data_IF_644854337308
#
_entry.id   IF_644854337308
#
_cell.length_a   1.000
_cell.length_b   1.000
_cell.length_c   1.000
_cell.angle_alpha   90.00
_cell.angle_beta   90.00
_cell.angle_gamma   90.00
#
_symmetry.space_group_name_H-M   'P 1'
#
loop_
_entity.id
_entity.type
_entity.pdbx_description
1 polymer ?
#
# COMPACT_ATOMS: atom_id res chain seq x y z
N UNK A 1 39.70 27.74 -59.63
CA UNK A 1 40.15 26.95 -58.35
C UNK A 1 39.50 27.30 -56.87
N UNK A 2 37.77 27.25 -57.21
CA UNK A 2 37.34 27.89 -55.67
C UNK A 2 37.75 27.49 -54.86
N UNK A 3 37.67 28.10 -53.66
CA UNK A 3 38.03 27.95 -52.09
C UNK A 3 36.75 27.95 -51.43
N UNK A 4 36.42 26.98 -51.34
CA UNK A 4 35.14 26.46 -50.27
C UNK A 4 35.45 27.34 -48.86
N UNK A 5 34.67 28.15 -48.42
CA UNK A 5 34.53 29.11 -47.75
C UNK A 5 34.71 28.48 -46.06
N UNK A 6 35.47 28.24 -44.99
CA UNK A 6 35.53 28.13 -43.78
C UNK A 6 34.28 27.84 -43.20
N UNK A 7 33.11 28.57 -43.69
CA UNK A 7 31.65 28.31 -43.15
C UNK A 7 31.13 27.15 -43.39
N UNK A 8 31.11 26.54 -44.22
CA UNK A 8 30.41 25.11 -45.03
C UNK A 8 30.49 23.67 -44.65
N UNK A 9 32.67 23.89 -44.06
CA UNK A 9 32.73 22.96 -43.03
C UNK A 9 32.11 22.80 -41.76
N UNK A 10 31.74 23.92 -40.98
CA UNK A 10 31.43 24.17 -39.95
C UNK A 10 29.63 24.04 -39.52
N UNK A 11 28.95 24.29 -40.62
CA UNK A 11 27.92 23.68 -41.61
C UNK A 11 27.39 22.32 -41.23
N UNK A 12 28.46 21.57 -42.01
CA UNK A 12 28.23 19.89 -42.19
C UNK A 12 28.52 19.37 -40.72
N UNK A 13 29.63 19.64 -40.56
CA UNK A 13 29.92 19.66 -38.72
C UNK A 13 28.46 19.45 -37.78
N UNK A 14 28.23 20.68 -37.33
CA UNK A 14 26.71 20.80 -36.96
C UNK A 14 25.27 19.89 -37.50
N UNK A 15 24.84 19.88 -38.90
CA UNK A 15 24.55 18.94 -38.98
C UNK A 15 24.58 17.43 -38.84
N UNK A 16 26.22 16.77 -38.97
CA UNK A 16 26.58 15.41 -38.62
C UNK A 16 25.72 14.95 -37.36
N UNK A 17 26.28 16.55 -36.18
CA UNK A 17 26.38 16.34 -34.71
C UNK A 17 24.24 15.79 -34.35
N UNK A 18 24.27 16.65 -34.98
CA UNK A 18 22.48 16.82 -34.92
C UNK A 18 21.82 15.54 -35.08
N UNK A 19 22.48 14.78 -36.73
CA UNK A 19 21.86 13.74 -37.20
C UNK A 19 22.15 12.44 -36.25
N UNK A 20 23.49 12.46 -35.94
CA UNK A 20 24.00 11.44 -34.38
C UNK A 20 23.60 11.45 -33.46
N UNK A 21 22.52 12.40 -32.93
CA UNK A 21 21.94 12.72 -31.64
C UNK A 21 20.36 12.59 -32.02
N UNK A 22 19.75 12.56 -33.16
CA UNK A 22 19.12 11.91 -33.41
C UNK A 22 18.36 11.08 -33.18
N UNK A 23 19.77 10.14 -33.85
CA UNK A 23 19.99 8.52 -34.36
C UNK A 23 20.11 7.71 -33.11
N UNK A 24 21.17 8.55 -31.98
CA UNK A 24 21.39 7.98 -30.63
C UNK A 24 19.92 7.73 -29.86
N UNK A 25 19.20 9.00 -29.72
CA UNK A 25 17.86 9.52 -29.31
C UNK A 25 17.15 8.08 -29.75
N UNK A 26 16.79 7.56 -31.08
CA UNK A 26 15.76 7.10 -31.96
C UNK A 26 16.12 5.43 -31.43
N UNK A 27 17.47 5.21 -31.66
CA UNK A 27 18.00 3.74 -30.94
C UNK A 27 17.97 3.52 -29.58
N UNK A 28 17.81 4.34 -29.06
CA UNK A 28 17.49 4.61 -27.03
C UNK A 28 16.21 4.07 -26.68
N UNK A 29 15.19 5.19 -27.69
CA UNK A 29 13.35 4.89 -27.60
C UNK A 29 13.18 3.59 -28.11
N UNK A 30 13.73 3.07 -29.07
CA UNK A 30 13.57 1.55 -29.49
C UNK A 30 14.24 0.76 -28.42
N UNK A 31 15.07 0.64 -27.51
CA UNK A 31 15.52 0.24 -26.89
C UNK A 31 14.50 -0.17 -25.60
N UNK A 32 14.06 1.05 -25.18
CA UNK A 32 13.52 1.65 -23.84
C UNK A 32 11.76 0.51 -24.40
N UNK A 33 11.21 1.07 -25.39
CA UNK A 33 9.90 0.52 -26.46
C UNK A 33 10.16 -0.99 -26.21
N UNK A 34 11.22 -1.39 -26.62
CA UNK A 34 11.18 -2.98 -26.78
C UNK A 34 11.26 -3.64 -25.75
N UNK A 35 12.11 -3.48 -24.25
CA UNK A 35 12.07 -3.70 -23.33
C UNK A 35 10.92 -3.52 -22.38
N UNK A 36 10.10 -2.18 -22.66
CA UNK A 36 8.57 -2.15 -22.23
C UNK A 36 7.83 -2.86 -22.77
N UNK A 37 8.35 -3.00 -24.03
CA UNK A 37 6.72 -4.51 -24.85
C UNK A 37 7.02 -5.72 -23.71
N UNK A 38 8.00 -6.28 -23.68
CA UNK A 38 8.77 -7.21 -23.24
C UNK A 38 7.85 -7.85 -22.14
N UNK A 39 8.66 -6.48 -21.07
CA UNK A 39 7.79 -6.56 -19.40
C UNK A 39 6.23 -6.76 -19.51
N UNK A 40 5.64 -5.76 -20.71
CA UNK A 40 4.25 -6.12 -20.49
C UNK A 40 4.22 -7.30 -21.06
N UNK A 41 4.35 -8.10 -22.02
CA UNK A 41 4.21 -9.46 -22.15
C UNK A 41 4.35 -10.61 -21.37
N UNK A 42 5.46 -10.58 -20.63
CA UNK A 42 6.03 -11.17 -19.80
C UNK A 42 5.31 -11.17 -18.53
N UNK A 43 4.68 -10.04 -18.24
CA UNK A 43 4.02 -9.67 -16.95
C UNK A 43 2.44 -10.66 -17.70
N UNK A 44 2.15 -10.77 -18.74
CA UNK A 44 0.73 -11.17 -19.06
C UNK A 44 1.16 -12.48 -19.03
N UNK A 45 1.94 -12.93 -19.72
CA UNK A 45 2.46 -14.67 -19.47
C UNK A 45 2.65 -15.24 -18.09
N UNK A 46 3.02 -14.65 -17.35
CA UNK A 46 3.56 -14.92 -15.88
C UNK A 46 2.26 -14.55 -15.25
N UNK A 47 1.05 -14.24 -15.54
CA UNK A 47 -0.21 -14.05 -15.09
C UNK A 47 -1.19 -15.57 -15.84
N UNK A 48 -1.84 -15.44 -16.56
CA UNK A 48 -2.24 -16.26 -17.48
C UNK A 48 -2.01 -17.92 -17.40
N UNK A 49 -0.36 -18.17 -17.51
CA UNK A 49 -0.02 -19.72 -17.40
C UNK A 49 1.06 -20.00 -15.70
N UNK A 50 0.78 -18.62 -15.25
CA UNK A 50 1.60 -19.07 -13.44
C UNK A 50 0.19 -18.64 -12.50
N UNK A 51 -0.17 -17.14 -12.52
CA UNK A 51 -0.95 -16.66 -11.34
C UNK A 51 -2.24 -17.03 -11.25
N UNK A 52 -2.78 -16.99 -12.94
CA UNK A 52 -4.12 -17.44 -13.00
C UNK A 52 -4.83 -18.77 -12.58
N UNK A 53 -3.81 -19.78 -13.33
CA UNK A 53 -4.00 -21.08 -12.20
C UNK A 53 -3.85 -21.26 -11.15
N UNK A 54 -2.97 -20.69 -10.89
CA UNK A 54 -2.56 -21.33 -9.11
C UNK A 54 -3.56 -20.07 -8.23
N UNK A 55 -4.36 -19.07 -8.53
CA UNK A 55 -5.37 -18.40 -8.39
C UNK A 55 -6.65 -19.36 -7.89
N UNK A 56 -6.97 -20.39 -8.99
CA UNK A 56 -8.30 -21.70 -8.69
C UNK A 56 -7.63 -22.21 -7.60
N UNK A 57 -6.34 -23.06 -7.68
CA UNK A 57 -6.56 -23.70 -6.76
C UNK A 57 -7.15 -23.65 -5.07
N UNK A 58 -7.43 -24.84 -4.74
CA UNK A 58 -8.51 -24.73 -3.08
C UNK A 58 -6.94 -23.80 -1.58
N UNK A 59 -6.97 -23.19 -1.34
CA UNK A 59 -6.21 -22.27 -0.41
C UNK A 59 -5.27 -23.53 0.51
N UNK A 60 -6.08 -24.75 0.65
CA UNK A 60 -5.08 -25.54 1.11
C UNK A 60 -3.24 -26.01 0.70
N UNK A 61 -3.47 -26.11 -0.39
CA UNK A 61 -2.46 -26.63 -1.56
C UNK A 61 -1.69 -25.31 -1.88
N UNK A 62 -2.25 -24.26 -2.00
CA UNK A 62 -1.76 -23.05 -1.83
C UNK A 62 -0.59 -22.62 -1.09
N UNK A 63 -1.17 -22.67 0.35
CA UNK A 63 -0.35 -23.12 1.61
C UNK A 63 0.66 -24.02 1.71
N UNK A 64 0.47 -25.04 0.79
CA UNK A 64 2.09 -25.82 0.59
C UNK A 64 3.12 -25.65 0.07
N UNK A 65 2.55 -24.22 -1.50
CA UNK A 65 3.69 -23.53 -1.75
C UNK A 65 3.81 -22.38 -1.17
N UNK A 66 3.38 -21.48 -0.03
CA UNK A 66 4.13 -20.94 0.80
C UNK A 66 5.24 -21.17 1.30
N UNK A 67 5.64 -22.55 1.74
CA UNK A 67 7.11 -23.13 2.64
C UNK A 67 8.29 -22.89 1.70
N UNK A 68 7.49 -23.01 0.15
CA UNK A 68 9.11 -23.13 -0.42
C UNK A 68 9.30 -21.77 -1.18
N UNK A 69 8.32 -21.20 -0.79
CA UNK A 69 8.13 -19.45 -1.18
C UNK A 69 9.02 -18.82 -0.02
N UNK A 70 8.54 -18.84 1.28
CA UNK A 70 9.53 -19.10 2.42
C UNK A 70 10.80 -19.38 2.58
N UNK A 71 11.07 -20.13 2.01
CA UNK A 71 12.62 -20.72 1.84
C UNK A 71 13.45 -19.80 0.73
N UNK A 72 12.88 -19.63 -0.21
CA UNK A 72 13.26 -18.74 -1.20
C UNK A 72 13.65 -16.96 -0.90
N UNK A 73 12.77 -16.43 -0.19
CA UNK A 73 13.07 -15.34 0.39
C UNK A 73 13.72 -15.66 1.50
N UNK A 74 13.83 -16.50 2.73
CA UNK A 74 14.14 -15.99 3.62
C UNK A 74 15.96 -16.33 3.33
N UNK A 75 16.34 -17.62 2.71
CA UNK A 75 17.52 -18.05 2.94
C UNK A 75 18.38 -18.25 1.35
N UNK A 76 17.51 -18.18 0.29
CA UNK A 76 18.38 -18.04 -1.14
C UNK A 76 18.23 -16.46 -1.14
N UNK A 77 17.20 -15.50 -1.46
CA UNK A 77 17.49 -14.49 -2.03
C UNK A 77 17.77 -13.37 -0.15
N UNK A 78 17.31 -14.18 0.78
CA UNK A 78 17.75 -12.55 1.74
C UNK A 78 16.74 -11.55 1.72
N UNK A 79 16.08 -11.99 1.08
CA UNK A 79 14.63 -10.51 0.63
C UNK A 79 14.59 -9.22 1.87
N UNK A 80 15.26 -8.40 1.35
CA UNK A 80 15.45 -7.18 2.36
C UNK A 80 16.24 -7.28 3.89
N UNK A 81 16.77 -8.32 4.03
CA UNK A 81 17.21 -8.66 5.20
C UNK A 81 17.59 -7.73 6.24
N UNK A 82 18.64 -6.92 5.82
CA UNK A 82 19.01 -5.87 6.39
C UNK A 82 17.97 -4.55 6.84
N UNK A 83 17.07 -4.74 5.94
CA UNK A 83 16.19 -3.86 5.88
C UNK A 83 15.54 -4.37 7.41
N UNK A 84 14.64 -5.13 7.41
CA UNK A 84 14.26 -6.18 8.60
C UNK A 84 14.48 -6.19 9.58
N UNK A 85 16.03 -6.33 9.90
CA UNK A 85 16.47 -6.03 11.00
C UNK A 85 16.89 -4.67 11.26
N UNK A 86 17.55 -3.60 10.76
CA UNK A 86 17.22 -2.69 11.38
C UNK A 86 16.57 -2.15 11.33
N UNK A 87 15.24 -2.28 11.00
CA UNK A 87 13.72 -1.48 11.76
C UNK A 87 13.50 -2.38 12.81
N UNK A 88 13.16 -3.78 13.27
CA UNK A 88 13.07 -4.43 14.74
C UNK A 88 13.81 -4.09 14.96
N UNK A 89 15.59 -3.98 15.18
CA UNK A 89 16.71 -3.07 16.06
C UNK A 89 16.19 -1.97 16.98
N UNK A 90 15.83 -1.25 15.74
CA UNK A 90 15.16 0.45 16.20
C UNK A 90 14.05 0.18 16.95
N UNK A 91 13.18 -0.25 16.65
CA UNK A 91 11.65 -0.66 16.93
C UNK A 91 11.77 -1.14 18.45
N UNK A 92 12.38 -2.04 18.52
CA UNK A 92 12.75 -2.78 19.66
C UNK A 92 14.11 -2.98 20.30
N UNK A 93 14.76 -1.89 21.24
CA UNK A 93 15.78 -1.71 21.53
C UNK A 93 16.02 -2.98 22.45
N UNK A 94 15.31 -3.12 23.17
CA UNK A 94 15.84 -4.15 24.44
C UNK A 94 15.26 -5.93 23.73
N UNK A 95 15.35 -5.97 22.33
CA UNK A 95 15.17 -7.45 21.95
C UNK A 95 16.74 -8.02 21.72
N UNK A 96 17.02 -8.93 22.10
CA UNK A 96 18.19 -9.63 21.50
C UNK A 96 18.41 -9.71 20.73
N UNK A 97 19.65 -10.16 19.73
CA UNK A 97 19.86 -10.86 18.41
C UNK A 97 19.05 -11.99 18.12
N UNK A 98 18.22 -12.75 19.02
CA UNK A 98 17.83 -14.33 18.52
C UNK A 98 16.24 -13.91 18.56
N UNK A 99 15.90 -12.66 19.19
CA UNK A 99 14.53 -12.61 19.39
C UNK A 99 14.04 -12.02 18.16
N UNK A 100 14.96 -11.17 17.33
CA UNK A 100 14.74 -10.23 16.55
C UNK A 100 15.30 -11.42 15.26
N UNK A 101 16.03 -12.42 15.17
CA UNK A 101 16.04 -13.04 14.32
C UNK A 101 14.72 -14.56 13.85
N UNK A 102 14.37 -14.42 15.12
CA UNK A 102 12.84 -15.10 15.33
C UNK A 102 11.85 -14.16 14.43
N UNK A 103 11.73 -13.18 14.93
CA UNK A 103 10.32 -12.25 14.88
C UNK A 103 10.76 -12.09 13.49
N UNK A 104 11.99 -11.90 12.56
CA UNK A 104 12.03 -11.61 11.07
C UNK A 104 11.84 -12.38 10.28
N UNK A 105 12.06 -14.64 10.99
CA UNK A 105 11.64 -15.61 10.25
C UNK A 105 10.20 -15.76 10.42
N UNK A 106 9.54 -15.54 11.16
CA UNK A 106 7.99 -15.34 11.32
C UNK A 106 7.30 -14.40 9.94
N UNK A 107 8.13 -13.24 10.22
CA UNK A 107 7.21 -12.53 9.03
C UNK A 107 7.88 -12.59 7.57
N UNK A 108 8.99 -13.66 7.29
CA UNK A 108 8.76 -14.39 6.06
C UNK A 108 8.10 -15.27 6.03
N UNK A 109 7.97 -16.00 7.01
CA UNK A 109 7.20 -17.28 6.69
C UNK A 109 5.08 -16.49 6.61
N UNK A 110 4.86 -15.40 7.57
CA UNK A 110 3.97 -14.84 7.21
C UNK A 110 3.34 -13.61 5.89
N UNK A 111 5.07 -13.38 5.47
CA UNK A 111 4.68 -12.42 4.35
C UNK A 111 4.55 -13.69 2.94
N UNK A 112 5.28 -15.27 2.85
CA UNK A 112 5.31 -15.68 2.17
C UNK A 112 3.15 -16.55 1.85
N UNK A 113 3.13 -16.45 3.07
CA UNK A 113 1.55 -16.76 3.00
C UNK A 113 0.46 -15.76 2.42
N UNK A 114 1.03 -14.75 2.88
CA UNK A 114 0.36 -13.04 2.16
C UNK A 114 0.53 -13.06 0.56
N UNK A 115 1.36 -13.07 0.58
CA UNK A 115 1.68 -13.69 -1.26
C UNK A 115 0.71 -14.30 -2.10
N UNK A 116 0.87 -15.72 -1.35
CA UNK A 116 -0.37 -17.01 -1.50
C UNK A 116 -1.98 -16.33 -2.05
N UNK A 117 -2.35 -15.54 -0.91
CA UNK A 117 -3.57 -15.46 0.01
C UNK A 117 -3.76 -13.47 -1.30
N UNK A 118 -2.70 -13.29 -1.58
CA UNK A 118 -2.95 -12.04 -2.77
C UNK A 118 -3.33 -12.61 -4.12
N UNK A 119 -2.50 -14.16 -4.13
CA UNK A 119 -2.76 -14.37 -5.46
C UNK A 119 -4.28 -15.33 -5.36
N UNK A 120 -4.18 -15.75 -4.23
CA UNK A 120 -5.87 -16.43 -4.39
C UNK A 120 -6.89 -15.61 -4.37
N UNK A 121 -7.15 -13.87 -4.48
CA UNK A 121 -7.84 -12.73 -4.30
C UNK A 121 -8.37 -13.12 -5.77
N UNK A 122 -7.38 -13.47 -6.66
CA UNK A 122 -7.98 -12.86 -8.51
C UNK A 122 -9.33 -13.90 -8.44
N UNK A 123 -8.89 -14.79 -7.90
CA UNK A 123 -10.11 -16.22 -8.09
C UNK A 123 -11.12 -16.20 -6.93
N UNK A 124 -11.00 -15.83 -6.25
CA UNK A 124 -11.64 -15.73 -4.85
C UNK A 124 -13.11 -15.43 -4.61
N UNK A 125 -14.34 -16.38 -4.24
CA UNK A 125 -15.62 -16.41 -4.81
C UNK A 125 -16.45 -14.81 -3.02
N UNK A 126 -17.06 -14.28 -3.69
CA UNK A 126 -17.85 -13.60 -2.90
C UNK A 126 -18.18 -14.22 -1.30
N UNK A 127 -18.63 -15.62 -1.30
CA UNK A 127 -19.04 -16.58 -0.42
C UNK A 127 -17.65 -16.75 0.47
N UNK A 128 -16.22 -16.77 -0.04
CA UNK A 128 -15.13 -17.19 1.09
C UNK A 128 -14.26 -15.86 1.12
N UNK A 129 -14.66 -14.84 0.68
CA UNK A 129 -14.05 -13.72 1.17
C UNK A 129 -14.50 -13.77 2.70
N UNK A 130 -15.65 -13.55 2.65
CA UNK A 130 -16.96 -12.85 3.32
C UNK A 130 -16.91 -13.97 5.02
N UNK A 131 -16.63 -15.51 4.69
CA UNK A 131 -16.32 -16.36 5.42
C UNK A 131 -14.81 -16.41 6.05
N UNK A 132 -14.03 -16.06 5.11
CA UNK A 132 -12.72 -15.56 5.78
C UNK A 132 -12.21 -14.24 6.09
N UNK A 133 -12.53 -13.64 5.88
CA UNK A 133 -12.53 -11.82 6.10
C UNK A 133 -13.71 -11.14 6.35
N UNK A 134 -14.35 -10.65 7.53
CA UNK A 134 -15.38 -10.21 8.07
C UNK A 134 -14.89 -9.24 9.46
N UNK A 135 -15.86 -7.98 9.37
CA UNK A 135 -15.98 -7.10 10.12
C UNK A 135 -16.75 -7.93 11.59
N UNK A 136 -16.19 -7.85 13.14
CA UNK A 136 -16.44 -8.31 13.90
C UNK A 136 -17.92 -7.52 14.72
N UNK A 137 -17.73 -5.95 14.49
CA UNK A 137 -18.85 -4.88 15.13
C UNK A 137 -18.73 -3.53 13.63
N UNK A 138 -19.47 -4.47 12.71
CA UNK A 138 -20.12 -3.03 11.18
C UNK A 138 -20.88 -2.05 11.61
N UNK A 139 -21.51 -2.50 12.89
CA UNK A 139 -22.30 -1.63 13.32
C UNK A 139 -22.34 -0.20 13.69
N UNK A 140 -20.60 -0.48 14.21
CA UNK A 140 -19.78 1.22 14.56
C UNK A 140 -19.68 1.98 13.32
N UNK A 141 -19.83 1.09 12.44
CA UNK A 141 -19.57 2.02 10.96
C UNK A 141 -20.57 2.21 10.55
N UNK A 142 -21.42 1.37 10.23
CA UNK A 142 -22.83 1.63 9.58
C UNK A 142 -23.89 2.71 10.10
N UNK A 143 -23.35 3.12 11.26
CA UNK A 143 -24.45 3.73 12.01
C UNK A 143 -24.46 5.46 11.52
N UNK A 144 -23.01 5.80 11.10
CA UNK A 144 -22.52 6.90 10.33
C UNK A 144 -23.40 6.70 8.70
N UNK A 145 -23.57 5.12 8.02
CA UNK A 145 -24.43 5.13 6.86
C UNK A 145 -25.85 5.87 7.45
N UNK A 146 -26.43 5.43 8.21
CA UNK A 146 -27.83 5.67 8.57
C UNK A 146 -28.17 7.30 8.83
N UNK A 147 -26.84 8.00 9.14
CA UNK A 147 -27.16 9.61 9.16
C UNK A 147 -26.69 10.15 8.04
N UNK A 148 -26.67 9.11 6.91
CA UNK A 148 -25.84 9.76 5.39
C UNK A 148 -24.72 10.59 5.72
N UNK A 149 -23.49 10.15 6.48
CA UNK A 149 -22.08 10.37 6.59
C UNK A 149 -21.35 9.46 5.80
N UNK A 150 -20.12 10.10 5.43
CA UNK A 150 -18.97 8.81 4.72
C UNK A 150 -18.64 9.03 6.05
N UNK A 151 -17.49 7.72 6.08
CA UNK A 151 -16.36 7.52 7.21
C UNK A 151 -14.87 7.63 6.55
N UNK A 152 -13.63 7.92 7.14
CA UNK A 152 -12.30 7.73 7.18
C UNK A 152 -11.94 6.37 8.01
N UNK A 153 -11.66 5.23 6.75
CA UNK A 153 -10.90 4.28 7.96
C UNK A 153 -9.62 3.70 7.50
N UNK A 154 -8.80 4.61 8.81
CA UNK A 154 -7.80 4.38 8.53
C UNK A 154 -6.79 3.18 9.06
N UNK A 155 -6.19 2.50 8.59
CA UNK A 155 -4.57 1.34 9.05
C UNK A 155 -3.94 1.43 8.60
N UNK A 156 -2.77 0.57 8.19
CA UNK A 156 -1.77 -0.14 8.07
C UNK A 156 -1.53 -1.09 7.44
N UNK A 157 -0.64 -1.48 6.50
CA UNK A 157 0.14 -2.21 5.43
C UNK A 157 0.44 -4.02 7.08
N UNK A 158 -0.88 -4.37 7.60
CA UNK A 158 -0.34 -5.39 8.80
C UNK A 158 -1.79 -6.41 8.00
N UNK A 159 -1.17 -7.82 8.73
CA UNK A 159 -2.27 -8.56 8.26
C UNK A 159 -2.07 -9.17 6.24
N UNK A 160 -3.65 -8.99 6.17
CA UNK A 160 -4.17 -8.95 4.99
C UNK A 160 -4.83 -7.92 3.78
N UNK A 161 -3.95 -6.84 4.20
CA UNK A 161 -4.84 -5.45 3.97
C UNK A 161 -5.42 -5.50 2.85
N UNK A 162 -4.86 -6.45 1.60
CA UNK A 162 -5.54 -6.54 0.17
C UNK A 162 -6.59 -7.34 0.23
N UNK A 163 -7.24 -8.24 1.34
CA UNK A 163 -8.48 -8.99 1.02
C UNK A 163 -9.17 -7.75 1.93
N UNK A 164 -9.21 -6.81 2.46
CA UNK A 164 -9.65 -5.58 3.10
C UNK A 164 -10.50 -4.75 1.98
N UNK A 165 -9.31 -4.47 1.10
CA UNK A 165 -9.79 -3.47 -0.39
C UNK A 165 -10.78 -4.56 -1.30
N UNK A 166 -10.60 -5.65 -1.37
CA UNK A 166 -11.29 -6.76 -2.23
C UNK A 166 -12.97 -6.86 -1.17
N UNK A 167 -13.05 -6.71 0.21
CA UNK A 167 -14.35 -6.88 0.95
C UNK A 167 -15.03 -5.68 1.21
N UNK A 168 -14.09 -4.69 0.74
CA UNK A 168 -14.81 -3.35 1.38
C UNK A 168 -16.25 -2.64 1.60
N UNK A 169 -17.02 -3.27 -0.03
CA UNK A 169 -17.86 -2.73 -0.17
C UNK A 169 -18.62 -3.94 0.22
N UNK A 170 -18.30 -5.23 0.77
CA UNK A 170 -19.40 -6.17 1.53
C UNK A 170 -19.19 -6.19 2.66
N UNK A 171 -18.41 -5.19 3.59
CA UNK A 171 -18.58 -5.32 4.62
C UNK A 171 -19.38 -4.53 5.35
N UNK A 172 -19.73 -3.16 4.75
CA UNK A 172 -20.62 -1.78 5.28
C UNK A 172 -21.33 -2.23 4.11
N UNK A 173 -22.64 -0.91 4.92
CA UNK A 173 -23.49 -0.45 3.68
C UNK A 173 -22.67 0.62 2.97
N UNK A 174 -21.90 1.62 3.11
CA UNK A 174 -21.33 2.67 2.83
C UNK A 174 -20.70 2.07 1.05
N UNK A 175 -20.46 2.76 0.60
CA UNK A 175 -19.62 2.65 -0.96
C UNK A 175 -18.56 2.70 -0.60
N UNK A 176 -17.03 1.48 -0.73
CA UNK A 176 -16.10 1.17 -0.74
C UNK A 176 -15.40 1.83 -1.88
N UNK A 177 -14.22 2.75 -0.95
CA UNK A 177 -13.42 3.12 -1.67
C UNK A 177 -11.98 3.31 -1.36
N UNK A 178 -10.76 2.46 -1.67
CA UNK A 178 -9.40 2.24 -1.50
C UNK A 178 -8.95 3.25 -1.84
N UNK A 179 -7.85 3.75 -1.37
CA UNK A 179 -7.39 4.70 -1.67
C UNK A 179 -5.77 4.53 -1.95
N UNK A 180 -5.08 4.60 -3.17
CA UNK A 180 -3.61 3.68 -3.18
C UNK A 180 -2.57 4.27 -3.55
N UNK A 181 -1.79 4.00 -4.45
CA UNK A 181 -0.83 4.59 -5.44
C UNK A 181 -0.11 3.85 -6.38
N UNK A 182 -0.23 4.65 -7.60
CA UNK A 182 0.22 3.61 -8.94
C UNK A 182 1.46 2.99 -8.62
N UNK A 183 1.25 1.68 -9.19
CA UNK A 183 2.32 0.76 -9.34
C UNK A 183 3.20 1.00 -10.83
N UNK A 184 4.10 0.42 -10.88
CA UNK A 184 5.20 0.89 -11.59
C UNK A 184 4.77 0.13 -12.88
N UNK A 185 4.73 -0.99 -13.51
CA UNK A 185 4.15 -2.43 -13.75
C UNK A 185 2.31 -1.84 -14.00
N UNK A 186 2.19 -1.22 -14.84
CA UNK A 186 0.29 -0.86 -15.26
C UNK A 186 -0.32 -2.40 -16.12
N UNK A 187 0.27 -3.41 -16.39
CA UNK A 187 -0.15 -4.33 -16.72
C UNK A 187 -0.84 -5.39 -15.31
N UNK A 188 -0.05 -5.11 -13.94
CA UNK A 188 0.28 -5.79 -13.26
C UNK A 188 -0.60 -4.94 -11.81
N UNK A 189 -1.09 -3.40 -12.11
CA UNK A 189 -1.85 -2.61 -11.62
C UNK A 189 -3.50 -2.92 -11.86
N UNK A 190 -3.10 -3.15 -13.55
CA UNK A 190 -4.45 -3.15 -13.94
C UNK A 190 -4.94 -4.79 -13.48
N UNK A 191 -4.24 -5.54 -13.17
CA UNK A 191 -4.83 -7.36 -12.88
C UNK A 191 -5.01 -7.31 -11.67
N UNK A 192 -4.52 -6.71 -10.49
CA UNK A 192 -4.68 -6.28 -9.36
C UNK A 192 -5.62 -5.58 -9.09
N UNK A 193 -6.22 -4.52 -9.20
CA UNK A 193 -7.07 -3.35 -9.40
C UNK A 193 -8.59 -4.26 -9.85
N UNK A 194 -8.60 -5.23 -10.78
CA UNK A 194 -9.55 -5.70 -11.43
C UNK A 194 -9.74 -7.00 -10.68
N UNK A 195 -8.96 -7.64 -9.65
CA UNK A 195 -9.16 -8.37 -8.27
C UNK A 195 -9.98 -7.63 -7.12
N UNK A 196 -9.27 -6.34 -7.13
CA UNK A 196 -9.89 -5.74 -5.58
C UNK A 196 -11.56 -5.03 -5.89
N UNK A 197 -11.40 -4.50 -7.23
CA UNK A 197 -12.84 -4.16 -7.53
C UNK A 197 -13.92 -4.78 -7.81
N UNK A 198 -13.31 -6.17 -7.84
CA UNK A 198 -14.19 -7.64 -8.46
C UNK A 198 -15.96 -6.96 -7.22
N UNK A 199 -15.87 -6.82 -6.68
CA UNK A 199 -17.22 -6.88 -5.59
C UNK A 199 -17.74 -5.50 -5.12
N UNK A 200 -17.55 -4.56 -5.64
CA UNK A 200 -18.07 -3.09 -5.48
C UNK A 200 -17.33 -2.03 -5.27
N UNK A 201 -16.05 -2.52 -4.60
CA UNK A 201 -14.91 -1.93 -4.24
C UNK A 201 -14.21 -0.37 -5.39
N UNK A 202 -14.79 0.20 -5.04
CA UNK A 202 -13.80 1.52 -6.04
C UNK A 202 -12.20 1.45 -5.47
N UNK A 203 -11.26 1.58 -6.73
CA UNK A 203 -9.77 2.05 -6.06
C UNK A 203 -9.53 2.98 -6.67
N UNK A 204 -9.20 3.92 -5.97
CA UNK A 204 -8.80 5.25 -6.56
C UNK A 204 -7.34 5.65 -5.96
N UNK A 205 -7.03 7.06 -6.69
CA UNK A 205 -5.41 7.21 -6.48
C UNK A 205 -4.90 8.52 -5.89
N UNK A 206 -3.60 8.31 -5.44
CA UNK A 206 -3.26 9.97 -4.78
C UNK A 206 -3.17 11.09 -5.66
N UNK A 207 -3.25 10.89 -7.08
CA UNK A 207 -3.58 11.83 -8.30
C UNK A 207 -5.12 12.34 -7.88
N UNK A 208 -5.81 11.70 -7.92
CA UNK A 208 -7.50 11.46 -8.23
C UNK A 208 -8.07 11.83 -7.24
N UNK A 209 -7.64 11.06 -5.77
CA UNK A 209 -8.40 10.88 -4.51
C UNK A 209 -9.40 12.33 -3.93
N UNK A 210 -8.92 13.82 -4.25
CA UNK A 210 -9.22 14.66 -4.38
C UNK A 210 -10.94 14.67 -4.83
N UNK A 211 -10.44 14.82 -6.03
CA UNK A 211 -11.57 14.79 -6.80
C UNK A 211 -12.83 13.67 -6.79
N UNK A 212 -12.69 12.38 -6.39
CA UNK A 212 -13.46 11.82 -6.09
C UNK A 212 -13.96 11.71 -4.76
N UNK A 213 -13.42 12.23 -3.49
CA UNK A 213 -14.08 12.65 -2.48
C UNK A 213 -15.00 13.97 -2.14
N UNK A 214 -14.75 14.23 -2.93
CA UNK A 214 -15.29 15.78 -3.85
C UNK A 214 -16.86 15.29 -4.62
N UNK A 215 -16.60 14.86 -5.37
CA UNK A 215 -17.76 14.45 -6.42
C UNK A 215 -18.86 13.29 -4.61
N UNK A 216 -18.26 12.48 -4.16
CA UNK A 216 -19.19 11.74 -3.31
C UNK A 216 -19.63 12.56 -2.03
N UNK A 217 -18.92 13.73 -1.45
CA UNK A 217 -19.61 14.25 -0.56
C UNK A 217 -20.51 15.65 -0.91
N UNK A 218 -20.19 16.05 -2.38
CA UNK A 218 -21.52 17.07 -3.27
C UNK A 218 -22.37 16.21 -3.63
N UNK A 219 -21.94 14.83 -3.67
CA UNK A 219 -23.90 14.25 -4.35
C UNK A 219 -24.38 13.59 -2.92
N UNK A 220 -23.62 13.44 -1.54
CA UNK A 220 -24.33 12.84 -0.75
C UNK A 220 -24.27 11.24 -0.73
N UNK A 221 -23.60 11.12 -1.31
CA UNK A 221 -22.74 9.55 -1.74
C UNK A 221 -22.10 8.94 -0.35
N UNK A 222 -22.97 8.11 0.70
CA UNK A 222 -21.98 8.01 1.94
C UNK A 222 -21.37 6.83 1.34
N UNK A 223 -19.72 6.88 1.32
CA UNK A 223 -18.54 6.61 1.23
C UNK A 223 -17.28 6.10 2.30
N UNK A 224 -16.70 5.00 2.04
CA UNK A 224 -16.14 4.37 3.56
C UNK A 224 -14.49 4.45 2.64
N UNK A 225 -13.94 5.51 3.12
CA UNK A 225 -12.63 5.67 2.46
C UNK A 225 -11.29 5.14 3.11
N UNK A 226 -11.20 4.15 2.80
CA UNK A 226 -9.75 3.44 3.17
C UNK A 226 -8.58 3.48 2.97
N UNK A 227 -7.59 4.39 3.90
CA UNK A 227 -6.19 4.65 3.54
C UNK A 227 -5.05 4.09 4.88
N UNK A 228 -4.46 3.56 4.15
CA UNK A 228 -3.26 3.36 4.80
C UNK A 228 -2.21 4.17 4.64
N UNK A 229 -2.05 4.85 6.18
CA UNK A 229 -1.21 6.08 6.25
C UNK A 229 0.10 5.56 7.04
N UNK A 230 0.70 4.29 6.98
CA UNK A 230 1.92 3.60 7.52
C UNK A 230 3.32 3.83 6.94
N UNK A 231 2.96 4.50 5.71
CA UNK A 231 4.45 4.48 4.64
C UNK A 231 4.93 5.77 4.76
N UNK A 232 6.18 5.93 4.44
CA UNK A 232 6.65 7.08 4.05
C UNK A 232 6.10 8.27 3.39
N UNK A 233 5.98 9.39 4.05
CA UNK A 233 5.75 10.61 2.95
C UNK A 233 6.81 11.15 2.45
N UNK A 234 5.83 11.12 1.15
CA UNK A 234 6.01 11.29 -0.49
C UNK A 234 7.20 12.83 -0.15
N UNK A 235 6.54 13.71 0.53
CA UNK A 235 6.89 15.00 1.11
C UNK A 235 7.02 14.89 2.42
N UNK A 236 8.37 15.24 2.84
CA UNK A 236 8.80 15.30 4.07
C UNK A 236 8.68 16.21 4.59
N UNK A 237 7.82 17.41 4.55
CA UNK A 237 8.45 18.55 4.70
C UNK A 237 6.59 18.96 4.97
N UNK A 238 5.62 17.94 4.49
CA UNK A 238 4.36 18.29 4.69
C UNK A 238 3.49 16.71 5.46
N UNK A 239 4.34 16.72 6.41
CA UNK A 239 3.36 15.14 7.46
C UNK A 239 3.26 15.16 8.53
N UNK A 240 2.62 14.29 9.42
CA UNK A 240 2.77 14.62 10.98
C UNK A 240 3.29 13.99 11.35
N UNK A 241 4.83 14.46 12.85
CA UNK A 241 6.02 13.82 13.37
C UNK A 241 6.03 13.08 14.61
N UNK A 242 5.41 11.82 15.03
CA UNK A 242 5.57 11.27 16.13
C UNK A 242 6.53 10.62 16.39
N UNK A 243 6.61 10.09 17.84
CA UNK A 243 7.58 9.03 18.50
C UNK A 243 6.69 8.05 18.47
N UNK A 244 7.31 7.17 17.40
CA UNK A 244 6.82 5.72 16.70
C UNK A 244 7.68 4.57 16.70
N UNK A 245 7.40 3.78 17.05
CA UNK A 245 7.97 2.23 18.04
C UNK A 245 10.02 3.43 18.13
N UNK A 246 10.20 4.04 19.01
CA UNK A 246 11.37 4.35 19.68
C UNK A 246 11.76 5.07 18.79
N UNK A 247 11.22 6.00 17.64
CA UNK A 247 12.01 6.78 16.20
C UNK A 247 11.17 7.47 15.92
N UNK A 248 11.76 9.14 15.86
CA UNK A 248 10.87 10.46 15.35
C UNK A 248 10.19 9.32 13.86
N UNK A 249 9.08 9.51 13.87
CA UNK A 249 8.84 9.33 12.12
C UNK A 249 7.85 10.14 11.87
N UNK A 250 7.92 10.57 10.33
CA UNK A 250 6.61 11.26 9.82
C UNK A 250 5.64 10.36 9.21
N UNK A 251 4.56 11.05 8.82
CA UNK A 251 3.26 9.95 8.22
C UNK A 251 2.37 11.02 7.70
N UNK A 252 2.03 9.86 6.84
CA UNK A 252 1.23 10.77 6.12
C UNK A 252 -0.33 11.69 6.51
N UNK A 253 -0.59 12.76 6.28
CA UNK A 253 -1.32 13.45 7.33
C UNK A 253 -2.46 13.90 6.47
N UNK A 254 -2.86 13.42 4.93
CA UNK A 254 -3.69 13.03 4.31
C UNK A 254 -5.07 12.57 4.36
N UNK A 255 -5.11 11.56 5.09
CA UNK A 255 -6.35 11.38 5.68
C UNK A 255 -6.72 12.10 7.06
N UNK A 256 -6.11 12.72 7.89
CA UNK A 256 -6.81 14.01 8.98
C UNK A 256 -7.43 15.29 8.39
N UNK A 257 -6.79 15.69 7.07
CA UNK A 257 -7.04 16.49 5.90
C UNK A 257 -8.36 16.49 5.72
N UNK A 258 -8.56 14.99 4.97
CA UNK A 258 -9.45 15.25 4.65
C UNK A 258 -11.12 14.85 5.56
N UNK A 259 -10.70 13.87 6.53
CA UNK A 259 -11.53 13.86 7.79
C UNK A 259 -11.94 15.24 8.23
N UNK A 260 -11.12 15.95 8.13
CA UNK A 260 -11.33 17.81 8.48
C UNK A 260 -11.97 18.17 7.91
N UNK A 261 -11.77 18.48 6.43
CA UNK A 261 -12.19 19.37 5.35
C UNK A 261 -14.16 19.21 5.54
N UNK A 262 -14.42 17.60 5.61
CA UNK A 262 -15.42 17.15 5.67
C UNK A 262 -16.28 16.92 6.83
N UNK A 263 -15.69 16.91 7.82
CA UNK A 263 -15.79 16.50 8.86
C UNK A 263 -16.26 15.18 8.94
N UNK A 264 -15.72 14.79 8.38
CA UNK A 264 -15.89 12.90 8.37
C UNK A 264 -15.57 11.90 9.92
N UNK A 265 -16.42 11.26 10.54
CA UNK A 265 -16.14 10.57 11.27
C UNK A 265 -15.07 9.61 10.99
N UNK A 266 -13.95 9.32 11.69
CA UNK A 266 -12.60 8.56 11.54
C UNK A 266 -12.43 7.63 12.23
N UNK A 267 -12.52 6.35 11.78
CA UNK A 267 -12.38 4.84 12.53
C UNK A 267 -11.19 4.39 12.50
N UNK A 268 -10.68 3.70 13.33
CA UNK A 268 -9.42 2.74 12.75
C UNK A 268 -9.68 1.42 12.92
N UNK A 269 -9.20 0.27 12.00
CA UNK A 269 -9.22 -0.60 12.09
C UNK A 269 -8.30 -1.67 11.96
N UNK A 270 -8.35 -2.96 12.68
CA UNK A 270 -7.25 -3.66 13.12
C UNK A 270 -7.46 -5.01 12.22
N UNK A 271 -6.51 -5.95 11.42
CA UNK A 271 -7.14 -7.07 10.80
C UNK A 271 -6.36 -7.89 11.90
N UNK A 272 -6.79 -8.91 12.65
CA UNK A 272 -6.27 -9.80 13.76
C UNK A 272 -6.60 -11.42 12.30
N UNK A 273 -5.72 -12.23 12.61
CA UNK A 273 -5.17 -13.34 12.09
C UNK A 273 -5.36 -14.47 13.07
N UNK A 274 -6.93 -15.04 13.18
CA UNK A 274 -7.25 -15.85 13.77
C UNK A 274 -6.74 -17.63 13.46
N UNK A 275 -6.54 -17.81 12.21
CA UNK A 275 -6.16 -18.54 11.71
C UNK A 275 -5.37 -19.06 10.28
N UNK A 276 -4.94 -19.45 9.45
CA UNK A 276 -4.39 -19.37 8.36
C UNK A 276 -5.59 -19.15 7.50
N UNK A 277 -5.58 -18.32 6.87
CA UNK A 277 -6.52 -17.58 5.82
C UNK A 277 -7.75 -17.71 6.43
N UNK A 278 -7.67 -16.94 7.48
CA UNK A 278 -8.89 -16.23 8.22
C UNK A 278 -8.49 -15.41 8.99
N UNK A 279 -9.43 -14.03 8.87
CA UNK A 279 -8.97 -13.33 9.44
C UNK A 279 -10.42 -12.38 9.89
N UNK A 280 -10.29 -11.24 11.11
CA UNK A 280 -11.21 -10.53 11.60
C UNK A 280 -10.69 -9.63 11.53
N UNK A 281 -11.72 -8.56 11.70
CA UNK A 281 -11.79 -6.53 11.55
C UNK A 281 -12.15 -6.73 13.04
N UNK A 282 -11.33 -6.01 13.55
CA UNK A 282 -12.09 -4.99 14.51
C UNK A 282 -11.76 -3.52 14.16
N UNK A 283 -12.75 -2.96 14.59
CA UNK A 283 -12.85 -1.83 14.30
C UNK A 283 -12.89 -1.06 15.45
N UNK A 284 -12.55 0.50 15.54
CA UNK A 284 -12.55 1.61 17.28
C UNK A 284 -13.13 2.82 16.13
N UNK A 285 -13.87 3.73 16.91
CA UNK A 285 -13.69 5.13 16.73
C UNK A 285 -12.96 5.77 17.18
N UNK A 286 -11.74 6.70 16.63
CA UNK A 286 -10.81 7.63 16.40
C UNK A 286 -11.71 9.17 17.16
N UNK A 287 -12.75 9.45 16.29
CA UNK A 287 -13.42 10.89 16.18
C UNK A 287 -14.31 10.68 15.10
N UNK A 288 -15.40 11.34 16.02
CA UNK A 288 -16.33 11.59 15.27
C UNK A 288 -16.62 12.99 15.05
N UNK A 289 -16.12 14.02 15.65
CA UNK A 289 -16.44 15.04 14.81
C UNK A 289 -14.98 15.87 14.82
N UNK A 290 -14.39 15.56 13.81
CA UNK A 290 -12.38 16.09 13.17
C UNK A 290 -12.78 17.33 13.33
N UNK A 291 -13.54 18.44 13.34
CA UNK A 291 -13.56 19.45 12.81
C UNK A 291 -13.74 20.35 14.57
N UNK A 292 -13.57 19.60 15.48
CA UNK A 292 -13.46 19.79 17.10
C UNK A 292 -12.46 19.91 17.67
N UNK A 293 -11.88 19.12 17.05
CA UNK A 293 -10.13 18.42 17.34
C UNK A 293 -9.23 19.20 17.00
N UNK A 294 -8.19 19.48 18.26
CA UNK A 294 -6.81 19.96 17.50
C UNK A 294 -6.30 19.35 16.37
N UNK A 295 -5.61 20.27 15.42
CA UNK A 295 -4.80 19.63 14.18
C UNK A 295 -3.62 18.73 15.16
N UNK A 296 -3.76 17.52 14.24
CA UNK A 296 -2.54 16.55 14.55
C UNK A 296 -2.86 15.46 15.71
N UNK A 297 -4.85 15.76 16.31
CA UNK A 297 -5.34 15.07 17.29
C UNK A 297 -5.01 13.59 16.13
N UNK A 298 -5.87 13.47 15.61
CA UNK A 298 -6.15 12.37 14.58
C UNK A 298 -5.60 11.81 14.39
N UNK A 299 -4.17 12.20 13.84
CA UNK A 299 -2.89 11.59 13.83
C UNK A 299 -2.48 11.07 14.86
N UNK A 300 -2.31 11.71 15.92
CA UNK A 300 -1.49 11.24 17.35
C UNK A 300 -2.46 10.16 17.79
N UNK A 301 -3.72 9.86 17.90
CA UNK A 301 -4.62 8.64 18.08
C UNK A 301 -4.03 7.57 17.35
N UNK A 302 -4.51 7.69 15.93
CA UNK A 302 -3.96 6.81 15.13
C UNK A 302 -2.42 5.81 15.02
N UNK A 303 -1.56 7.01 15.44
CA UNK A 303 -0.29 6.61 15.72
C UNK A 303 0.04 6.04 17.21
N UNK A 304 -1.20 5.80 17.83
CA UNK A 304 -0.74 5.05 18.98
C UNK A 304 -1.51 3.70 18.74
N UNK A 305 -2.48 3.65 18.55
CA UNK A 305 -3.66 2.38 17.88
C UNK A 305 -2.45 1.29 16.94
N UNK A 306 -1.37 1.92 16.35
CA UNK A 306 -1.34 1.60 14.89
C UNK A 306 0.24 0.67 15.71
N UNK A 307 0.70 1.82 17.05
CA UNK A 307 1.76 1.06 17.71
C UNK A 307 1.61 0.03 18.42
N UNK A 308 0.48 -0.23 19.40
CA UNK A 308 0.29 -1.30 19.96
C UNK A 308 -0.58 -2.28 19.18
N UNK A 309 -0.80 -2.29 18.12
CA UNK A 309 -1.30 -3.34 17.00
C UNK A 309 -0.23 -3.61 16.33
N UNK A 310 1.10 -3.14 16.44
CA UNK A 310 2.46 -3.81 15.82
C UNK A 310 2.59 -4.46 17.18
N UNK A 311 3.25 -3.70 17.99
CA UNK A 311 3.59 -4.25 19.74
C UNK A 311 2.96 -5.44 19.90
N UNK A 312 1.98 -5.69 19.83
CA UNK A 312 0.62 -6.87 20.00
C UNK A 312 1.48 -8.24 19.08
N UNK A 313 1.79 -8.44 17.77
CA UNK A 313 2.25 -9.30 17.03
C UNK A 313 2.76 -8.80 16.12
N UNK A 314 4.30 -8.15 16.15
CA UNK A 314 5.25 -7.77 15.86
C UNK A 314 5.60 -8.23 14.18
N UNK A 315 5.57 -9.66 13.80
CA UNK A 315 6.07 -10.43 12.95
C UNK A 315 4.52 -10.10 11.77
N UNK A 316 3.67 -9.39 11.99
CA UNK A 316 2.46 -9.51 11.19
C UNK A 316 2.60 -7.78 10.37
N UNK A 317 3.23 -6.63 10.48
CA UNK A 317 3.43 -5.52 9.97
C UNK A 317 4.72 -5.78 8.70
N UNK A 318 4.63 -4.82 8.16
CA UNK A 318 5.40 -4.61 6.86
C UNK A 318 6.91 -4.28 6.84
N UNK A 319 7.43 -5.62 7.84
CA UNK A 319 9.27 -4.76 8.01
C UNK A 319 10.17 -4.36 6.37
N UNK A 320 9.33 -5.30 5.67
CA UNK A 320 10.01 -5.10 4.25
C UNK A 320 10.38 -3.43 4.04
N UNK A 321 9.07 -2.66 4.35
CA UNK A 321 9.61 -1.65 3.79
C UNK A 321 10.66 -0.73 4.62
N UNK A 322 10.86 0.41 3.83
CA UNK A 322 11.90 1.29 4.42
C UNK A 322 11.38 2.67 5.04
N UNK A 323 10.47 2.17 6.05
CA UNK A 323 9.74 3.42 6.61
C UNK A 323 10.71 4.55 7.31
N UNK A 324 12.03 4.15 7.96
CA UNK A 324 13.15 5.33 8.15
C UNK A 324 13.48 5.94 7.38
N UNK A 325 13.36 5.96 5.84
CA UNK A 325 13.89 6.32 4.95
C UNK A 325 14.38 7.88 5.16
N UNK A 326 13.70 8.42 5.68
CA UNK A 326 14.03 10.39 6.11
C UNK A 326 14.20 10.14 7.48
N UNK A 327 15.09 10.86 7.38
CA UNK A 327 15.30 11.23 9.06
C UNK A 327 14.55 12.95 9.91
N UNK A 328 13.79 12.52 11.03
CA UNK A 328 12.80 13.37 11.10
C UNK A 328 13.82 13.87 12.88
N UNK A 329 14.81 13.12 13.27
CA UNK A 329 15.44 13.60 14.46
C UNK A 329 15.17 15.15 15.05
N UNK A 330 15.87 16.21 14.07
CA UNK A 330 15.83 17.23 14.55
C UNK A 330 14.41 18.33 13.82
N UNK A 331 13.33 17.38 13.51
CA UNK A 331 12.00 18.08 13.19
C UNK A 331 11.02 18.20 14.40
N UNK A 332 10.00 19.23 14.26
CA UNK A 332 9.64 19.13 15.52
C UNK A 332 8.38 18.42 15.71
N UNK A 333 7.98 18.00 16.92
CA UNK A 333 6.59 17.06 17.01
C UNK A 333 5.23 17.74 15.99
N UNK A 334 4.32 17.14 15.63
CA UNK A 334 3.16 17.36 15.32
C UNK A 334 3.17 17.93 13.66
N UNK A 335 2.55 18.56 13.15
CA UNK A 335 2.23 18.43 12.15
C UNK A 335 3.02 19.83 11.41
N UNK A 336 4.28 19.40 10.05
CA UNK A 336 4.84 20.07 9.21
C UNK A 336 4.32 21.05 8.60
#
# INVERSE_FOLDING_TARGET
MYRLGKGSKYMFEKTKTKLEIIFIFNKNCRKFARKFFLSKMLTRLLFYLILYPLSVLPLSILYLISFPLYLILSYILSYRKTIIDNNLLRSFPNFDLKTVKKIRNQYYWHFSQLGIEMAKMISMSRKNVMRRYRCSNPELVNKFYEEGKSVVLMSSHYNNWEWMVLSLDMQFKHHGIGVGAHNTNKVFEKIINRARTRYGTEVVFHDNVREVMAYHETNHIPAAYMILSDQNPSIPKRCYVANFLNQKTGFLRGSEGFARKYDLPVLYYKVIKEKLGHYRIDVEVICESPSELPDGAIMQRYTELLEDTIKSNPPYWLWSHRRWKHDFSDAPMGNQ
#
